data_IF_045694593035
#
_entry.id   IF_045694593035
#
_cell.length_a   1.000
_cell.length_b   1.000
_cell.length_c   1.000
_cell.angle_alpha   90.00
_cell.angle_beta   90.00
_cell.angle_gamma   90.00
#
_symmetry.space_group_name_H-M   'P 1'
#
loop_
_entity.id
_entity.type
_entity.pdbx_description
1 polymer ?
#
# COMPACT_ATOMS: atom_id res chain seq x y z
N UNK A 1 19.41 8.37 0.67
CA UNK A 1 20.53 7.25 1.40
C UNK A 1 20.33 6.13 1.23
N UNK A 2 19.21 5.74 2.51
CA UNK A 2 18.69 4.43 2.43
C UNK A 2 17.93 4.00 0.79
N UNK A 3 17.09 4.76 0.87
CA UNK A 3 16.11 5.05 -0.59
C UNK A 3 17.32 4.51 -1.51
N UNK A 4 18.78 5.56 -1.88
CA UNK A 4 19.48 5.24 -2.84
C UNK A 4 19.75 4.13 -3.34
N UNK A 5 20.42 3.23 -2.23
CA UNK A 5 21.41 1.91 -2.01
C UNK A 5 19.60 0.96 -2.65
N UNK A 6 18.76 1.18 -1.80
CA UNK A 6 17.50 0.29 -2.56
C UNK A 6 17.53 0.59 -3.74
N UNK A 7 16.87 1.49 -4.17
CA UNK A 7 16.86 2.25 -6.04
C UNK A 7 17.94 1.67 -6.73
N UNK A 8 19.20 2.43 -6.55
CA UNK A 8 20.13 1.54 -7.01
C UNK A 8 20.97 -0.16 -7.07
N UNK A 9 19.90 -0.93 -6.31
CA UNK A 9 19.78 -2.11 -6.06
C UNK A 9 18.86 -2.46 -7.12
N UNK A 10 17.43 -2.24 -7.04
CA UNK A 10 16.14 -2.24 -8.14
C UNK A 10 16.77 -2.38 -9.20
N UNK A 11 17.50 -0.88 -9.52
CA UNK A 11 17.68 -0.74 -10.58
C UNK A 11 18.66 -1.66 -11.92
N UNK A 12 19.99 -2.00 -10.90
CA UNK A 12 20.95 -2.66 -11.24
C UNK A 12 20.16 -4.05 -11.68
N UNK A 13 19.35 -4.47 -10.91
CA UNK A 13 18.37 -6.30 -11.63
C UNK A 13 17.56 -5.74 -12.35
N UNK A 14 16.80 -4.96 -12.81
CA UNK A 14 16.44 -4.68 -13.39
C UNK A 14 16.36 -3.91 -14.74
N UNK A 15 17.58 -3.43 -14.71
CA UNK A 15 17.68 -3.06 -16.01
C UNK A 15 18.20 -3.94 -17.46
N UNK A 16 18.09 -3.66 -18.50
CA UNK A 16 17.48 -3.97 -19.79
C UNK A 16 18.70 -4.70 -20.19
N UNK A 17 20.21 -4.13 -19.91
CA UNK A 17 21.16 -4.53 -19.96
C UNK A 17 21.62 -5.79 -19.02
N UNK A 18 20.81 -5.92 -17.49
CA UNK A 18 21.16 -6.78 -17.08
C UNK A 18 20.00 -8.24 -17.01
N UNK A 19 19.16 -7.47 -18.08
CA UNK A 19 18.20 -8.93 -18.43
C UNK A 19 18.67 -10.05 -18.88
N UNK A 20 19.68 -10.36 -19.45
CA UNK A 20 20.35 -11.74 -19.64
C UNK A 20 20.70 -12.41 -18.36
N UNK A 21 21.11 -11.68 -17.59
CA UNK A 21 21.37 -12.41 -16.30
C UNK A 21 20.44 -12.82 -15.38
N UNK A 22 19.52 -11.45 -15.60
CA UNK A 22 18.49 -12.01 -13.84
C UNK A 22 16.99 -11.89 -14.65
N UNK A 23 16.91 -11.81 -16.18
CA UNK A 23 15.25 -11.87 -16.67
C UNK A 23 14.00 -13.00 -16.52
N UNK A 24 14.67 -13.89 -16.21
CA UNK A 24 13.89 -15.42 -15.97
C UNK A 24 13.39 -15.13 -13.71
N UNK A 25 14.65 -14.58 -13.24
CA UNK A 25 14.45 -14.59 -12.11
C UNK A 25 13.55 -13.15 -12.12
N UNK A 26 13.10 -12.33 -12.84
CA UNK A 26 12.55 -10.97 -12.51
C UNK A 26 11.16 -11.42 -13.41
N UNK A 27 11.18 -12.18 -14.21
CA UNK A 27 10.19 -13.01 -14.78
C UNK A 27 9.26 -13.90 -13.35
N UNK A 28 9.91 -14.83 -13.20
CA UNK A 28 9.27 -15.37 -12.00
C UNK A 28 8.75 -14.89 -10.85
N UNK A 29 9.27 -13.86 -10.47
CA UNK A 29 9.17 -13.01 -9.53
C UNK A 29 7.77 -11.80 -9.99
N UNK A 30 7.55 -11.43 -11.07
CA UNK A 30 6.65 -11.01 -11.43
C UNK A 30 5.42 -11.86 -12.03
N UNK A 31 5.22 -12.72 -12.30
CA UNK A 31 4.12 -14.29 -12.07
C UNK A 31 4.33 -14.31 -10.48
N UNK A 32 5.05 -14.82 -9.70
CA UNK A 32 4.85 -15.21 -8.32
C UNK A 32 3.69 -14.02 -7.88
N UNK A 33 4.11 -12.82 -8.28
CA UNK A 33 3.31 -11.61 -7.40
C UNK A 33 2.28 -11.63 -7.97
N UNK A 34 2.23 -10.99 -9.27
CA UNK A 34 0.65 -10.80 -9.90
C UNK A 34 -0.07 -12.37 -9.88
N UNK A 35 0.05 -13.57 -9.63
CA UNK A 35 -0.57 -14.87 -9.94
C UNK A 35 -0.70 -14.87 -11.31
N UNK A 36 0.06 -14.13 -12.61
CA UNK A 36 -0.39 -14.14 -13.89
C UNK A 36 0.62 -13.78 -14.87
N UNK A 37 0.59 -14.68 -16.17
CA UNK A 37 1.93 -13.98 -16.90
C UNK A 37 1.78 -12.93 -17.15
N UNK A 38 0.09 -12.38 -16.93
CA UNK A 38 0.34 -11.10 -17.82
C UNK A 38 1.26 -9.64 -17.08
N UNK A 39 2.03 -8.87 -17.66
CA UNK A 39 2.71 -7.54 -17.03
C UNK A 39 1.68 -7.19 -15.48
N UNK A 40 2.57 -6.72 -14.79
CA UNK A 40 2.39 -5.80 -13.43
C UNK A 40 1.49 -4.72 -13.87
N UNK A 41 0.16 -4.23 -13.67
CA UNK A 41 -0.18 -2.80 -13.92
C UNK A 41 0.56 -1.43 -13.27
N UNK A 42 0.75 -0.52 -13.83
CA UNK A 42 1.43 0.49 -13.20
C UNK A 42 1.38 0.96 -11.79
N UNK A 43 -0.32 0.50 -11.00
CA UNK A 43 -0.52 0.87 -10.12
C UNK A 43 -0.05 -0.19 -9.17
N UNK A 44 0.59 -1.61 -9.55
CA UNK A 44 0.90 -2.39 -8.87
C UNK A 44 2.80 -2.19 -8.87
N UNK A 45 3.30 -1.54 -9.60
CA UNK A 45 4.54 -1.71 -9.64
C UNK A 45 5.65 -1.46 -8.24
N UNK A 46 4.50 -0.21 -7.85
CA UNK A 46 5.73 -0.34 -5.98
C UNK A 46 5.29 -0.93 -5.35
N UNK A 47 4.56 -1.58 -5.04
CA UNK A 47 4.00 -2.86 -4.55
C UNK A 47 5.31 -4.09 -5.07
N UNK A 48 5.04 -4.55 -6.02
CA UNK A 48 5.55 -5.34 -6.77
C UNK A 48 7.49 -5.30 -6.32
N UNK A 49 7.94 -3.84 -6.76
CA UNK A 49 9.04 -3.16 -6.37
C UNK A 49 9.71 -4.03 -4.90
N UNK A 50 8.40 -3.57 -3.77
CA UNK A 50 8.62 -3.39 -2.62
C UNK A 50 9.50 -5.06 -2.07
N UNK A 51 8.02 -6.00 -2.57
CA UNK A 51 7.93 -7.22 -2.70
C UNK A 51 9.26 -8.18 -2.47
N UNK A 52 9.38 -7.54 -4.54
CA UNK A 52 10.84 -8.13 -4.95
C UNK A 52 12.39 -8.14 -4.26
N UNK A 53 12.03 -6.71 -3.55
CA UNK A 53 13.04 -6.00 -2.71
C UNK A 53 13.62 -7.01 -1.16
N UNK A 54 12.77 -7.26 -1.18
CA UNK A 54 12.38 -7.76 0.32
C UNK A 54 11.80 -8.84 0.63
N UNK A 55 11.09 -9.72 0.08
CA UNK A 55 10.01 -10.88 0.55
C UNK A 55 10.34 -11.64 -0.68
N UNK A 56 10.46 -11.59 -1.79
CA UNK A 56 10.73 -12.91 -2.91
C UNK A 56 11.98 -13.23 -2.64
N UNK A 57 11.72 -14.98 -2.50
CA UNK A 57 13.20 -15.90 -2.30
C UNK A 57 13.34 -16.02 -4.05
N UNK A 58 14.62 -14.26 -4.51
CA UNK A 58 14.98 -14.53 -5.04
C UNK A 58 16.33 -15.65 -5.89
N UNK A 59 17.02 -16.08 -4.67
CA UNK A 59 17.81 -17.49 -4.87
C UNK A 59 17.16 -18.59 -3.30
N UNK A 60 17.67 -19.28 -3.43
CA UNK A 60 17.02 -20.63 -1.85
C UNK A 60 17.74 -19.59 -0.85
N UNK A 61 16.58 -19.65 -0.31
CA UNK A 61 16.88 -19.14 1.20
C UNK A 61 17.41 -17.43 1.26
N UNK A 62 17.26 -17.01 0.16
CA UNK A 62 18.16 -15.61 0.21
C UNK A 62 17.10 -14.71 -0.43
N UNK A 63 16.17 -13.40 -0.16
CA UNK A 63 15.57 -12.32 -1.03
C UNK A 63 16.33 -11.50 -2.07
N UNK A 64 15.95 -10.59 -2.43
CA UNK A 64 16.86 -9.83 -3.38
C UNK A 64 17.98 -9.37 -2.52
N UNK A 65 17.98 -8.45 -1.96
CA UNK A 65 18.77 -7.71 -0.59
C UNK A 65 19.52 -8.30 -0.45
N UNK A 66 19.62 -9.67 0.04
CA UNK A 66 20.76 -10.53 0.75
C UNK A 66 21.45 -11.21 -0.46
N UNK A 67 20.81 -11.60 -1.62
CA UNK A 67 21.47 -12.07 -2.56
C UNK A 67 22.75 -10.98 -3.16
N UNK A 68 22.24 -9.41 -3.09
CA UNK A 68 22.79 -8.58 -3.39
C UNK A 68 24.26 -8.00 -2.89
N UNK A 69 24.01 -8.34 -0.95
CA UNK A 69 24.50 -7.78 -0.42
C UNK A 69 25.80 -9.15 -0.47
N UNK A 70 25.70 -10.39 -0.53
CA UNK A 70 26.74 -11.45 -0.54
C UNK A 70 27.09 -11.94 -1.45
N UNK A 71 26.83 -11.84 -2.99
CA UNK A 71 27.37 -11.54 -3.91
C UNK A 71 27.84 -10.26 -5.07
N UNK A 72 28.00 -9.21 -4.43
CA UNK A 72 28.14 -8.01 -4.22
C UNK A 72 28.07 -7.95 -5.66
N UNK A 73 27.32 -8.10 -6.79
CA UNK A 73 27.84 -7.86 -8.39
C UNK A 73 27.31 -6.27 -8.71
N UNK A 74 27.03 -5.47 -7.81
CA UNK A 74 27.29 -4.29 -8.32
C UNK A 74 28.66 -3.21 -7.75
N UNK A 75 29.75 -4.28 -7.52
CA UNK A 75 30.82 -3.72 -6.86
C UNK A 75 30.53 -2.43 -5.71
N UNK A 76 29.86 -2.79 -5.07
CA UNK A 76 29.30 -1.40 -3.76
C UNK A 76 30.52 -2.09 -2.84
N UNK A 77 30.47 -0.89 -1.80
CA UNK A 77 31.74 -0.63 -0.84
C UNK A 77 31.43 -1.56 0.06
N UNK A 78 32.49 -1.51 1.37
CA UNK A 78 31.66 -2.51 2.52
C UNK A 78 31.12 -2.19 3.41
N UNK A 79 30.95 -0.46 2.92
CA UNK A 79 29.91 0.48 3.83
C UNK A 79 28.73 0.37 3.32
N UNK A 80 28.51 0.20 2.04
CA UNK A 80 27.01 -0.01 1.12
C UNK A 80 26.46 -1.59 1.51
N UNK A 81 27.68 -2.16 1.16
CA UNK A 81 27.30 -3.51 1.69
C UNK A 81 26.60 -4.19 3.30
N UNK A 82 27.65 -3.21 4.49
CA UNK A 82 26.95 -3.60 5.60
C UNK A 82 25.65 -2.71 5.84
N UNK A 83 24.86 -1.67 4.99
CA UNK A 83 23.91 -0.99 5.33
C UNK A 83 23.08 -1.68 4.65
N UNK A 84 23.20 -2.56 3.33
CA UNK A 84 22.47 -3.09 2.75
C UNK A 84 21.79 -4.47 3.39
N UNK A 85 23.03 -4.67 4.11
CA UNK A 85 23.20 -5.90 5.03
C UNK A 85 21.66 -6.26 6.05
N UNK A 86 22.32 -4.53 6.86
CA UNK A 86 21.20 -3.88 8.10
C UNK A 86 19.21 -3.99 7.02
N UNK A 87 19.73 -3.40 6.45
CA UNK A 87 18.19 -3.22 5.88
C UNK A 87 17.66 -4.60 5.36
N UNK A 88 18.21 -5.36 4.94
CA UNK A 88 18.11 -6.68 4.70
C UNK A 88 16.84 -7.71 5.47
N UNK A 89 18.07 -7.03 6.68
CA UNK A 89 17.76 -7.95 8.29
C UNK A 89 16.56 -7.07 9.40
N UNK A 90 16.86 -6.16 9.37
CA UNK A 90 16.04 -5.09 10.18
C UNK A 90 15.21 -4.32 9.58
N UNK A 91 14.25 -5.01 8.66
CA UNK A 91 12.85 -4.35 8.16
C UNK A 91 11.52 -5.03 9.12
N UNK A 92 10.97 -4.41 8.16
CA UNK A 92 9.06 -4.28 8.69
C UNK A 92 7.98 -3.49 7.83
N UNK A 93 7.36 -4.87 7.69
CA UNK A 93 6.25 -4.12 6.58
C UNK A 93 5.27 -4.43 7.49
N UNK A 94 4.26 -2.96 7.96
CA UNK A 94 2.94 -3.28 8.77
C UNK A 94 2.10 -2.38 8.23
N UNK A 95 1.16 -2.05 9.16
CA UNK A 95 -0.12 -0.72 9.17
C UNK A 95 0.57 -0.23 10.79
N UNK A 96 1.17 1.11 10.46
CA UNK A 96 1.81 1.91 11.30
C UNK A 96 0.68 3.04 11.64
N UNK A 97 0.27 3.34 13.20
CA UNK A 97 -0.43 4.62 13.60
C UNK A 97 0.50 6.01 13.66
N UNK A 98 0.32 6.57 13.01
CA UNK A 98 0.89 8.17 13.70
C UNK A 98 1.22 8.82 14.67
N UNK A 99 1.97 8.34 15.41
CA UNK A 99 1.57 9.09 17.21
C UNK A 99 2.42 10.11 17.00
N UNK A 100 3.48 10.98 16.38
CA UNK A 100 3.97 12.16 16.37
C UNK A 100 4.20 12.40 14.90
N UNK A 101 4.38 13.89 14.34
CA UNK A 101 4.92 13.70 13.04
C UNK A 101 4.77 15.32 12.59
N UNK A 102 5.76 16.03 12.24
CA UNK A 102 5.74 17.25 12.41
C UNK A 102 7.20 17.53 11.40
N UNK A 103 7.65 18.85 11.09
CA UNK A 103 8.13 19.33 10.19
C UNK A 103 9.87 19.47 10.80
N UNK A 104 10.04 20.05 11.95
CA UNK A 104 11.47 20.22 12.61
C UNK A 104 11.41 18.40 13.50
N UNK A 105 10.75 17.96 13.99
CA UNK A 105 10.30 16.48 15.11
C UNK A 105 10.72 15.89 14.33
N UNK A 106 10.71 14.92 14.96
CA UNK A 106 11.15 13.20 14.47
C UNK A 106 9.59 12.84 14.05
N UNK A 107 9.42 11.62 13.38
CA UNK A 107 8.33 10.76 13.16
C UNK A 107 8.11 9.58 14.01
N UNK A 108 7.19 9.64 15.08
CA UNK A 108 6.80 7.98 15.35
C UNK A 108 5.57 7.72 15.12
N UNK A 109 5.78 6.14 14.68
CA UNK A 109 5.05 5.36 13.93
C UNK A 109 5.07 3.93 15.09
N UNK A 110 4.00 3.59 15.44
CA UNK A 110 3.18 2.86 15.87
C UNK A 110 2.64 1.59 15.37
N UNK A 111 3.27 0.51 15.27
CA UNK A 111 2.68 -0.87 14.69
C UNK A 111 1.14 -1.51 15.63
N UNK A 112 0.35 -1.46 14.42
CA UNK A 112 -1.18 -1.76 14.52
C UNK A 112 -0.83 -3.34 15.43
N UNK A 113 0.31 -4.01 15.15
CA UNK A 113 0.18 -5.72 15.46
C UNK A 113 0.86 -6.18 16.63
N UNK A 114 2.18 -5.31 16.40
CA UNK A 114 2.64 -6.09 17.61
C UNK A 114 2.83 -4.62 19.17
N UNK A 115 2.25 -3.34 18.34
CA UNK A 115 2.37 -2.33 19.31
C UNK A 115 3.75 -1.53 19.62
N UNK A 116 4.83 -2.23 18.93
CA UNK A 116 6.48 -1.67 19.03
C UNK A 116 5.89 -0.12 18.60
N UNK A 117 7.36 0.67 19.01
CA UNK A 117 7.14 2.12 18.61
C UNK A 117 8.30 2.61 17.52
N UNK A 118 8.69 3.21 16.37
CA UNK A 118 9.47 3.39 15.46
C UNK A 118 9.75 5.10 15.46
N UNK A 119 10.85 5.51 15.67
CA UNK A 119 10.97 6.72 15.44
C UNK A 119 12.19 7.34 14.35
N UNK A 120 11.24 7.64 13.63
CA UNK A 120 12.26 8.47 12.08
C UNK A 120 12.83 9.69 12.26
N UNK A 121 13.92 9.98 11.59
CA UNK A 121 14.61 11.68 11.39
C UNK A 121 13.73 12.33 11.25
N UNK A 122 14.10 13.86 12.06
CA UNK A 122 12.82 14.45 11.41
C UNK A 122 12.89 14.68 9.96
N UNK A 123 13.95 14.68 9.40
CA UNK A 123 13.45 15.02 7.68
C UNK A 123 12.63 13.97 6.83
N UNK A 124 12.81 12.74 7.49
CA UNK A 124 11.67 11.92 7.04
C UNK A 124 10.48 12.10 7.17
N UNK A 125 9.95 12.79 5.90
CA UNK A 125 8.29 12.97 5.76
C UNK A 125 7.89 12.05 5.41
N UNK A 126 6.83 11.26 5.99
CA UNK A 126 5.63 10.30 5.10
C UNK A 126 4.45 11.48 4.53
N UNK A 127 4.38 11.32 3.13
CA UNK A 127 3.79 12.17 2.79
C UNK A 127 2.50 12.53 3.42
N UNK A 128 2.32 14.41 4.06
CA UNK A 128 1.06 14.75 4.63
C UNK A 128 0.30 13.88 4.81
N UNK A 129 0.90 13.12 6.58
CA UNK A 129 -0.18 12.22 6.74
C UNK A 129 -0.66 12.94 8.11
N UNK A 130 -1.69 12.58 8.82
CA UNK A 130 -1.69 13.00 10.33
C UNK A 130 -1.42 12.45 11.12
N UNK A 131 -1.02 13.00 12.78
CA UNK A 131 -1.18 12.15 14.15
C UNK A 131 -2.98 12.00 13.95
N UNK A 132 -2.50 10.15 14.37
CA UNK A 132 -4.07 9.20 14.33
C UNK A 132 -4.37 8.73 13.01
N UNK A 133 -3.61 8.92 11.98
CA UNK A 133 -3.93 8.50 10.50
C UNK A 133 -3.05 6.70 11.19
N UNK A 134 -3.91 6.09 10.45
CA UNK A 134 -2.68 4.44 9.60
C UNK A 134 -2.39 4.50 8.14
N UNK A 135 -1.10 3.93 8.48
CA UNK A 135 -0.24 4.18 6.61
C UNK A 135 0.24 2.42 6.91
N UNK A 136 0.13 2.25 5.46
CA UNK A 136 0.86 1.38 5.25
C UNK A 136 2.29 1.26 4.57
N UNK A 137 3.50 1.00 5.07
CA UNK A 137 4.70 0.98 4.55
C UNK A 137 5.63 0.10 5.12
N UNK A 138 7.16 0.28 4.71
CA UNK A 138 7.97 -0.54 4.95
C UNK A 138 9.02 0.30 5.63
N UNK A 139 9.16 -0.05 6.88
CA UNK A 139 10.30 0.55 7.49
C UNK A 139 12.00 -0.38 7.78
N UNK A 140 12.90 -0.11 7.29
CA UNK A 140 14.22 -0.38 7.71
C UNK A 140 15.19 0.25 8.43
N UNK A 141 15.94 -0.72 9.24
CA UNK A 141 17.42 0.41 9.94
C UNK A 141 18.22 0.29 8.94
N UNK A 142 18.86 1.74 8.98
CA UNK A 142 19.97 1.54 8.32
C UNK A 142 21.23 2.03 9.20
N UNK A 143 22.09 1.69 9.56
CA UNK A 143 23.06 2.37 10.62
C UNK A 143 22.52 3.24 11.52
N UNK A 144 21.91 1.90 12.70
CA UNK A 144 21.06 1.87 13.71
C UNK A 144 19.63 2.57 13.60
N UNK A 145 19.52 3.35 12.71
CA UNK A 145 18.22 5.11 12.31
C UNK A 145 17.05 3.72 11.36
N UNK A 146 15.80 4.33 11.90
CA UNK A 146 14.75 3.39 10.88
C UNK A 146 14.33 4.61 10.06
N UNK A 147 14.27 4.04 8.99
CA UNK A 147 14.23 4.92 7.55
C UNK A 147 12.87 4.67 7.16
N UNK A 148 11.94 5.24 6.07
CA UNK A 148 11.05 5.09 5.46
C UNK A 148 11.43 4.75 4.23
N UNK A 149 10.94 2.89 3.52
CA UNK A 149 12.16 2.73 2.38
C UNK A 149 11.16 2.82 1.38
N UNK A 150 10.04 2.34 1.28
CA UNK A 150 9.22 2.80 0.02
C UNK A 150 7.32 3.14 0.82
N UNK A 151 6.97 4.55 0.49
CA UNK A 151 5.19 5.01 0.64
C UNK A 151 4.74 4.85 -0.57
N UNK A 152 3.61 3.63 -0.52
CA UNK A 152 2.97 3.15 -1.03
C UNK A 152 1.76 3.81 -1.43
N UNK A 153 1.57 4.82 -0.83
CA UNK A 153 0.48 5.80 -0.22
C UNK A 153 -0.94 5.49 -0.07
N UNK A 154 -0.92 4.32 0.66
CA UNK A 154 -2.06 3.54 1.00
C UNK A 154 -2.38 3.94 2.66
N UNK A 155 -3.15 4.56 2.91
CA UNK A 155 -3.63 4.99 4.30
C UNK A 155 -4.68 5.07 4.76
N UNK A 156 -5.34 5.30 6.06
CA UNK A 156 -6.62 5.54 6.38
C UNK A 156 -6.14 6.24 7.49
N UNK A 157 -7.11 7.81 7.58
CA UNK A 157 -7.50 8.65 8.49
C UNK A 157 -8.48 8.29 9.40
N UNK A 158 -8.48 8.11 10.86
CA UNK A 158 -9.29 7.99 11.35
C UNK A 158 -9.63 6.77 11.83
N UNK A 159 -9.22 5.49 11.22
CA UNK A 159 -10.10 4.35 11.55
C UNK A 159 -10.78 3.98 12.80
N UNK A 160 -11.73 3.39 12.74
CA UNK A 160 -12.74 2.68 13.67
C UNK A 160 -11.93 1.52 14.23
N UNK A 161 -12.88 1.36 15.64
CA UNK A 161 -12.17 0.27 16.09
C UNK A 161 -12.25 -1.15 15.86
N UNK A 162 -13.34 -1.26 14.87
CA UNK A 162 -13.59 -2.31 13.83
C UNK A 162 -11.99 -2.34 12.85
N UNK A 163 -12.20 -1.61 11.93
CA UNK A 163 -10.90 -1.34 11.56
C UNK A 163 -9.25 -1.54 12.05
N UNK A 164 -9.32 -0.79 13.52
CA UNK A 164 -8.15 -1.15 13.60
C UNK A 164 -7.91 -2.77 14.37
N UNK A 165 -9.02 -3.55 14.49
CA UNK A 165 -8.82 -4.99 14.83
C UNK A 165 -8.40 -5.50 13.51
N UNK A 166 -9.09 -5.72 12.79
CA UNK A 166 -9.02 -6.26 11.57
C UNK A 166 -7.42 -6.23 11.20
N UNK A 167 -7.14 -5.15 11.24
CA UNK A 167 -5.18 -4.87 10.86
C UNK A 167 -4.52 -5.88 11.78
N UNK A 168 -4.58 -5.74 12.95
CA UNK A 168 -4.13 -6.91 13.63
C UNK A 168 -4.82 -8.35 13.65
N UNK A 169 -6.00 -8.57 13.07
CA UNK A 169 -6.23 -10.26 13.36
C UNK A 169 -6.37 -10.59 12.17
N UNK A 170 -6.54 -10.10 10.94
CA UNK A 170 -7.22 -10.18 9.70
C UNK A 170 -6.49 -10.89 8.94
N UNK A 171 -4.97 -10.81 8.89
CA UNK A 171 -4.25 -10.47 8.36
C UNK A 171 -2.24 -11.43 8.74
N UNK A 172 -2.87 -12.74 9.27
CA UNK A 172 -1.60 -13.55 9.51
C UNK A 172 -0.32 -13.35 9.13
N UNK A 173 -0.21 -13.32 7.44
CA UNK A 173 1.17 -13.42 6.76
C UNK A 173 0.50 -11.64 6.47
N UNK A 174 1.73 -10.75 6.25
CA UNK A 174 1.33 -9.24 5.59
C UNK A 174 2.41 -8.66 5.25
N UNK A 175 2.85 -8.24 3.72
CA UNK A 175 3.75 -8.00 2.79
C UNK A 175 2.87 -7.03 1.45
N UNK A 176 3.53 -6.54 0.77
CA UNK A 176 3.17 -5.49 -0.49
C UNK A 176 2.73 -6.40 -1.12
N UNK A 177 2.67 -7.44 -1.25
CA UNK A 177 1.65 -8.88 -2.40
C UNK A 177 0.38 -8.66 -1.54
N UNK A 178 0.43 -9.04 -0.51
CA UNK A 178 -1.22 -9.24 0.01
C UNK A 178 -1.84 -7.46 -0.01
N UNK A 179 -0.99 -6.72 0.28
CA UNK A 179 -1.83 -5.29 0.38
C UNK A 179 -2.09 -5.06 -1.10
N UNK A 180 -1.38 -5.72 -2.06
CA UNK A 180 -1.39 -5.02 -3.44
C UNK A 180 -2.89 -5.77 -4.00
N UNK A 181 -3.40 -6.95 -3.63
CA UNK A 181 -3.78 -8.08 -3.87
C UNK A 181 -5.21 -7.81 -3.34
N UNK A 182 -5.42 -7.42 -2.25
CA UNK A 182 -6.68 -7.54 -1.10
C UNK A 182 -7.15 -6.41 -0.59
N UNK A 183 -6.04 -5.26 -0.91
CA UNK A 183 -6.85 -3.43 -0.81
C UNK A 183 -6.76 -3.24 -1.64
N UNK A 184 -5.48 -3.17 -2.58
CA UNK A 184 -5.66 -2.16 -3.80
C UNK A 184 -6.00 -2.43 -5.23
N UNK A 185 -5.97 -4.08 -5.47
CA UNK A 185 -6.67 -4.46 -7.06
C UNK A 185 -8.08 -5.18 -6.83
N UNK A 186 -8.58 -5.23 -5.92
CA UNK A 186 -9.87 -5.26 -4.94
C UNK A 186 -10.81 -3.61 -5.21
N UNK A 187 -9.95 -3.13 -5.21
CA UNK A 187 -10.58 -1.45 -5.43
C UNK A 187 -10.30 -0.76 -6.83
N UNK A 188 -9.02 -1.40 -7.51
CA UNK A 188 -8.99 -1.01 -8.75
C UNK A 188 -10.04 -1.42 -9.81
N UNK A 189 -10.86 -2.85 -9.52
CA UNK A 189 -11.91 -3.43 -10.45
C UNK A 189 -13.11 -2.47 -9.56
N UNK A 190 -13.13 -2.02 -8.81
CA UNK A 190 -14.58 -0.90 -8.23
C UNK A 190 -13.98 0.25 -9.04
N UNK A 191 -12.86 0.95 -9.21
CA UNK A 191 -12.20 2.19 -9.61
C UNK A 191 -12.53 2.05 -11.05
N UNK A 192 -12.09 0.96 -12.34
CA UNK A 192 -12.30 0.53 -13.33
C UNK A 192 -13.58 0.83 -13.98
N UNK A 193 -14.99 1.13 -13.02
CA UNK A 193 -16.05 1.25 -13.32
C UNK A 193 -16.40 2.54 -13.67
N UNK A 194 -15.29 3.92 -12.96
CA UNK A 194 -15.73 5.36 -12.36
C UNK A 194 -14.52 6.34 -13.49
N UNK A 195 -13.58 5.48 -13.93
CA UNK A 195 -13.03 6.55 -14.88
C UNK A 195 -13.23 7.59 -16.21
N UNK A 196 -14.36 8.15 -15.67
CA UNK A 196 -14.49 9.11 -16.76
C UNK A 196 -14.57 10.24 -15.68
N UNK A 197 -13.67 11.54 -16.39
CA UNK A 197 -13.64 12.99 -15.72
C UNK A 197 -12.30 12.80 -14.97
N UNK A 198 -11.14 13.28 -15.06
CA UNK A 198 -10.15 14.52 -14.70
C UNK A 198 -9.42 13.64 -13.18
N UNK A 199 -7.90 13.94 -13.80
CA UNK A 199 -6.99 13.61 -12.73
C UNK A 199 -6.68 14.30 -11.46
N UNK A 200 -6.62 14.05 -10.67
CA UNK A 200 -5.65 13.72 -9.39
C UNK A 200 -6.04 12.85 -8.69
N UNK A 201 -5.84 11.01 -8.95
CA UNK A 201 -5.81 10.46 -7.51
C UNK A 201 -4.90 10.23 -6.55
N UNK A 202 -4.97 11.09 -5.47
CA UNK A 202 -4.96 10.81 -4.28
C UNK A 202 -5.29 9.47 -3.74
N UNK A 203 -4.80 8.38 -3.57
CA UNK A 203 -5.14 7.03 -3.59
C UNK A 203 -5.10 7.52 -1.48
N UNK A 204 -5.98 8.42 -1.13
CA UNK A 204 -6.84 8.81 0.03
C UNK A 204 -7.55 7.50 0.10
N UNK A 205 -7.93 6.52 -0.43
CA UNK A 205 -9.16 5.67 -0.74
C UNK A 205 -9.23 4.42 -0.23
N UNK A 206 -9.51 4.32 1.35
CA UNK A 206 -9.78 2.97 1.80
C UNK A 206 -11.06 2.46 0.74
N UNK A 207 -10.50 1.36 0.36
CA UNK A 207 -11.90 0.36 0.61
C UNK A 207 -12.17 -0.86 0.18
N UNK A 208 -11.69 -1.48 1.72
CA UNK A 208 -12.84 -2.63 2.02
C UNK A 208 -13.36 -2.76 3.22
N UNK A 209 -14.14 -1.51 3.35
CA UNK A 209 -14.89 -0.85 4.65
C UNK A 209 -15.72 -0.26 4.67
N UNK A 210 -16.05 0.44 3.73
CA UNK A 210 -17.21 1.22 3.61
C UNK A 210 -18.20 1.10 3.96
N UNK A 211 -18.56 0.47 4.84
CA UNK A 211 -19.85 0.97 6.21
C UNK A 211 -20.06 1.85 6.16
N UNK A 212 -20.24 2.97 5.31
CA UNK A 212 -21.29 4.22 5.48
C UNK A 212 -22.24 3.46 6.47
N UNK A 213 -22.46 4.48 7.60
CA UNK A 213 -23.43 3.96 8.41
C UNK A 213 -24.83 4.32 7.07
N UNK A 214 -25.30 2.81 7.49
CA UNK A 214 -26.44 2.43 6.25
C UNK A 214 -27.67 3.45 7.29
N UNK A 215 -27.53 4.79 6.81
CA UNK A 215 -28.65 5.65 6.82
C UNK A 215 -29.79 4.95 6.44
N UNK A 216 -30.23 4.58 6.83
CA UNK A 216 -31.64 3.41 6.18
C UNK A 216 -32.28 4.17 5.24
N UNK A 217 -32.34 5.53 5.34
CA UNK A 217 -33.20 6.29 4.62
C UNK A 217 -32.74 6.84 3.45
N UNK A 218 -30.72 6.48 2.78
CA UNK A 218 -30.14 6.80 1.82
C UNK A 218 -31.00 5.81 0.69
N UNK A 219 -31.49 7.13 -0.05
CA UNK A 219 -32.25 6.65 -1.69
C UNK A 219 -31.07 5.63 -2.39
N UNK A 220 -30.04 6.10 -2.32
CA UNK A 220 -29.00 5.23 -3.27
C UNK A 220 -29.04 3.46 -2.15
N UNK A 221 -28.96 3.70 -1.16
CA UNK A 221 -28.64 2.30 -0.15
C UNK A 221 -30.00 1.29 -0.50
N UNK A 222 -31.24 1.73 -0.33
CA UNK A 222 -32.32 1.52 -0.68
C UNK A 222 -32.75 0.96 -1.84
N UNK A 223 -32.10 1.87 -2.91
CA UNK A 223 -31.97 1.01 -4.38
C UNK A 223 -31.69 -0.38 -4.20
N UNK A 224 -29.73 0.11 -4.38
CA UNK A 224 -28.84 -1.37 -3.99
C UNK A 224 -29.53 -2.32 -3.44
N UNK A 225 -30.07 -2.58 -2.21
CA UNK A 225 -30.54 -3.42 -1.51
C UNK A 225 -31.97 -4.25 -2.35
N UNK A 226 -32.78 -3.25 -2.83
CA UNK A 226 -34.01 -3.76 -3.32
C UNK A 226 -33.32 -5.22 -4.65
N UNK A 227 -32.45 -4.01 -5.25
CA UNK A 227 -31.73 -5.00 -6.73
C UNK A 227 -30.94 -5.75 -5.90
N UNK A 228 -30.19 -6.18 -5.16
CA UNK A 228 -29.87 -7.37 -4.63
C UNK A 228 -31.16 -8.49 -4.14
N UNK A 229 -31.97 -7.96 -3.33
CA UNK A 229 -33.00 -8.74 -3.06
C UNK A 229 -33.49 -9.15 -4.58
N UNK A 230 -33.67 -8.85 -5.58
CA UNK A 230 -33.90 -9.71 -6.45
C UNK A 230 -33.43 -10.10 -7.45
N UNK A 231 -31.87 -10.02 -6.86
CA UNK A 231 -31.04 -11.22 -7.57
C UNK A 231 -30.23 -10.22 -8.88
N UNK A 232 -30.53 -9.44 -9.06
CA UNK A 232 -29.50 -8.42 -10.39
C UNK A 232 -29.41 -7.13 -9.96
N UNK A 233 -28.72 -6.54 -10.75
CA UNK A 233 -28.05 -5.35 -10.43
C UNK A 233 -28.61 -4.30 -10.72
N UNK A 234 -28.10 -2.81 -10.22
CA UNK A 234 -29.23 -1.87 -11.28
C UNK A 234 -29.19 -1.03 -12.49
N UNK A 235 -30.51 -0.99 -12.76
CA UNK A 235 -29.99 -0.05 -14.46
C UNK A 235 -29.12 1.08 -14.23
N UNK A 236 -28.63 1.61 -15.50
CA UNK A 236 -28.47 2.95 -15.06
C UNK A 236 -29.39 3.88 -14.67
N UNK A 237 -30.26 3.59 -15.47
CA UNK A 237 -31.88 4.64 -14.68
C UNK A 237 -32.35 4.55 -13.09
N UNK A 238 -32.38 3.58 -12.87
CA UNK A 238 -32.37 3.85 -11.35
C UNK A 238 -31.54 4.23 -10.70
N UNK A 239 -29.90 3.81 -10.69
CA UNK A 239 -29.13 4.46 -10.28
C UNK A 239 -29.04 6.74 -10.14
N UNK A 240 -29.67 6.84 -11.50
CA UNK A 240 -29.39 7.86 -11.92
C UNK A 240 -30.40 8.51 -11.32
N UNK A 241 -31.84 8.10 -10.85
CA UNK A 241 -33.01 8.16 -9.98
C UNK A 241 -32.48 8.50 -9.03
N UNK A 242 -31.65 7.50 -8.28
CA UNK A 242 -31.66 7.19 -6.41
C UNK A 242 -30.43 8.15 -5.96
N UNK A 243 -29.56 9.01 -7.17
CA UNK A 243 -28.60 10.28 -7.17
C UNK A 243 -29.62 11.23 -7.01
N UNK A 244 -30.56 11.41 -8.08
CA UNK A 244 -31.31 12.96 -7.71
C UNK A 244 -32.31 12.92 -6.78
N UNK A 245 -32.94 11.69 -6.02
CA UNK A 245 -33.40 11.97 -4.85
C UNK A 245 -32.43 12.48 -3.85
N UNK A 246 -31.66 11.26 -3.46
CA UNK A 246 -30.30 12.11 -2.63
C UNK A 246 -30.07 13.49 -2.83
N UNK A 247 -29.86 13.80 -4.09
CA UNK A 247 -29.69 15.20 -4.01
C UNK A 247 -30.88 16.35 -3.54
N UNK A 248 -32.37 16.20 -3.88
CA UNK A 248 -33.40 16.90 -2.92
C UNK A 248 -33.15 16.80 -1.92
N UNK A 249 -32.78 16.00 -0.43
CA UNK A 249 -33.44 15.77 0.44
C UNK A 249 -31.70 16.82 1.39
N UNK A 250 -30.61 16.61 0.35
CA UNK A 250 -29.65 17.61 0.65
C UNK A 250 -30.16 18.99 0.76
N UNK A 251 -30.77 19.73 -0.64
CA UNK A 251 -31.45 21.15 -0.28
C UNK A 251 -32.13 21.27 -0.07
N UNK A 252 -32.98 20.46 0.79
CA UNK A 252 -34.00 20.48 2.06
C UNK A 252 -33.64 20.78 3.27
N UNK A 253 -32.65 20.50 3.87
CA UNK A 253 -31.43 19.89 4.97
C UNK A 253 -30.93 21.12 4.87
N UNK A 254 -30.50 22.32 3.45
CA UNK A 254 -29.70 23.35 3.73
C UNK A 254 -30.82 24.72 3.42
N UNK A 255 -32.00 24.71 4.28
CA UNK A 255 -33.09 25.38 4.55
C UNK A 255 -33.78 25.79 5.71
N UNK A 256 -33.29 24.53 6.43
CA UNK A 256 -33.86 24.35 7.78
C UNK A 256 -32.61 24.78 8.49
#
# INVERSE_FOLDING_TARGET
MANDILEKTLDYFLHPQNSWLYGQDVQRAMTAFSRSPDPIPEHGLDFFLDWLAFDFQFRPDKNLLRYAAASNPMQLSDEEITALQEVAENNRYDFFEVVSAGKKISTELKSMRDGNLYTLPASERIRKVRVGEVIVCRLAQMRGEWHLMMDQGVGMYRPSKRDKRRMREDFPVFDSQVVWRDIVRANAVLLDAEATSDGEMLVSGFAPGGSHQEDDNCPICQAMRKAKAEGRQLTHKELTDAFAEANKDKDKNRKS
#
